data_IF_505088759307
#
_entry.id   IF_505088759307
#
_cell.length_a   1.000
_cell.length_b   1.000
_cell.length_c   1.000
_cell.angle_alpha   90.00
_cell.angle_beta   90.00
_cell.angle_gamma   90.00
#
_symmetry.space_group_name_H-M   'P 1'
#
loop_
_entity.id
_entity.type
_entity.pdbx_description
1 polymer ?
#
# COMPACT_ATOMS: atom_id res chain seq x y z
N UNK A 1 -11.61 53.21 -11.21
CA UNK A 1 -10.34 52.25 -11.47
C UNK A 1 -10.04 51.07 -10.14
N UNK A 2 -10.81 50.36 -10.81
CA UNK A 2 -10.57 49.20 -9.05
C UNK A 2 -9.62 48.14 -8.93
N UNK A 3 -8.51 48.80 -8.09
CA UNK A 3 -7.31 47.91 -7.99
C UNK A 3 -7.91 46.63 -7.64
N UNK A 4 -7.96 45.26 -8.32
CA UNK A 4 -7.93 44.15 -7.56
C UNK A 4 -6.31 43.83 -6.61
N UNK A 5 -6.66 44.11 -5.41
CA UNK A 5 -5.84 43.53 -5.18
C UNK A 5 -5.74 41.77 -4.71
N UNK A 6 -4.76 41.26 -5.42
CA UNK A 6 -4.74 39.96 -5.37
C UNK A 6 -3.87 39.41 -3.85
N UNK A 7 -4.25 38.85 -3.33
CA UNK A 7 -3.85 38.15 -1.61
C UNK A 7 -2.70 37.45 -2.17
N UNK A 8 -1.62 37.46 -2.09
CA UNK A 8 -0.97 36.60 -2.00
C UNK A 8 -0.46 35.88 -0.66
N UNK A 9 -0.59 34.57 -0.72
CA UNK A 9 -0.08 34.02 0.72
C UNK A 9 0.95 33.10 -0.15
N UNK A 10 2.01 33.28 0.71
CA UNK A 10 3.18 32.88 0.69
C UNK A 10 2.84 31.32 2.31
N UNK A 11 1.95 30.94 2.50
CA UNK A 11 1.63 29.91 3.49
C UNK A 11 1.66 28.72 3.03
N UNK A 12 2.40 27.67 3.15
CA UNK A 12 2.20 26.40 2.03
C UNK A 12 1.02 25.83 2.49
N UNK A 13 0.35 25.15 1.20
CA UNK A 13 -0.69 24.64 1.21
C UNK A 13 -0.89 23.53 1.88
N UNK A 14 -1.05 23.15 3.18
CA UNK A 14 -0.90 22.02 3.81
C UNK A 14 -2.18 21.06 3.36
N UNK A 15 -3.23 21.53 2.77
CA UNK A 15 -4.56 21.06 2.72
C UNK A 15 -4.33 20.33 1.32
N UNK A 16 -2.93 20.55 0.57
CA UNK A 16 -2.74 19.30 -0.83
C UNK A 16 -2.64 17.73 -0.21
N UNK A 17 -2.32 18.06 1.11
CA UNK A 17 -1.52 16.42 1.68
C UNK A 17 -2.89 15.70 2.00
N UNK A 18 -3.47 16.94 2.37
CA UNK A 18 -5.20 16.04 3.35
C UNK A 18 -6.24 15.92 2.32
N UNK A 19 -7.02 14.88 1.92
CA UNK A 19 -8.23 14.62 0.99
C UNK A 19 -9.22 14.26 2.32
N UNK A 20 -10.24 14.59 2.52
CA UNK A 20 -11.09 14.70 2.80
C UNK A 20 -13.01 14.47 2.48
N UNK A 21 -13.15 13.61 2.92
CA UNK A 21 -14.74 13.91 2.16
C UNK A 21 -15.65 12.54 2.88
N UNK A 22 -16.67 12.59 2.67
CA UNK A 22 -18.03 11.70 3.32
C UNK A 22 -18.10 10.42 2.08
N UNK A 23 -17.81 9.46 2.40
CA UNK A 23 -18.63 8.14 1.34
C UNK A 23 -20.32 8.73 1.08
N UNK A 24 -21.15 8.87 0.13
CA UNK A 24 -22.10 9.13 -0.08
C UNK A 24 -23.10 7.51 0.08
N UNK A 25 -22.20 6.57 -0.24
CA UNK A 25 -23.53 5.60 -0.09
C UNK A 25 -23.36 4.66 1.18
N UNK A 26 -22.41 5.41 2.35
CA UNK A 26 -22.42 5.38 3.72
C UNK A 26 -22.64 6.11 4.87
N UNK A 27 -22.39 7.30 4.10
CA UNK A 27 -22.73 8.45 5.19
C UNK A 27 -21.31 9.04 5.81
N UNK A 28 -20.40 7.83 5.92
CA UNK A 28 -19.19 8.00 6.85
C UNK A 28 -18.21 8.66 6.42
N UNK A 29 -17.58 9.66 7.43
CA UNK A 29 -16.13 10.87 7.01
C UNK A 29 -14.75 9.95 7.17
N UNK A 30 -14.66 10.33 5.67
CA UNK A 30 -13.27 9.35 5.22
C UNK A 30 -11.72 10.45 5.53
N UNK A 31 -11.05 10.44 5.96
CA UNK A 31 -9.69 11.04 5.51
C UNK A 31 -8.30 10.31 5.13
N UNK A 32 -7.57 11.14 4.14
CA UNK A 32 -6.92 10.61 3.63
C UNK A 32 -5.44 11.30 3.84
N UNK A 33 -4.00 11.22 4.34
CA UNK A 33 -3.03 12.08 4.42
C UNK A 33 -2.04 11.18 3.37
N UNK A 34 -1.34 12.09 2.50
CA UNK A 34 -0.19 11.55 1.75
C UNK A 34 1.05 12.20 2.41
N UNK A 35 1.88 11.32 2.37
CA UNK A 35 3.16 11.39 3.13
C UNK A 35 4.15 12.36 1.91
N UNK A 36 5.24 12.36 1.99
CA UNK A 36 6.33 13.01 0.75
C UNK A 36 6.42 11.73 0.18
N UNK A 37 6.10 11.50 -1.13
CA UNK A 37 7.12 10.48 -1.87
C UNK A 37 8.52 10.31 -1.65
N UNK A 38 8.93 8.84 -1.21
CA UNK A 38 10.01 8.42 -1.23
C UNK A 38 10.71 8.24 -2.64
N UNK A 39 11.37 8.99 -3.30
CA UNK A 39 12.16 8.66 -4.29
C UNK A 39 13.23 8.27 -4.27
N UNK A 40 13.61 7.19 -4.90
CA UNK A 40 14.71 6.50 -5.13
C UNK A 40 15.68 7.73 -5.66
N UNK A 41 16.83 7.07 -5.75
CA UNK A 41 18.36 7.90 -5.70
C UNK A 41 18.13 7.48 -7.28
N UNK A 42 18.27 8.87 -8.05
CA UNK A 42 18.61 8.53 -9.49
C UNK A 42 17.20 8.21 -10.46
N UNK A 43 16.12 8.38 -9.27
CA UNK A 43 14.62 7.95 -10.04
C UNK A 43 14.75 6.77 -10.92
N UNK A 44 15.45 5.57 -10.72
CA UNK A 44 15.36 4.47 -11.27
C UNK A 44 15.07 3.79 -10.48
N UNK A 45 14.07 3.66 -9.40
CA UNK A 45 13.85 2.45 -8.30
C UNK A 45 12.31 2.43 -8.01
N UNK A 46 11.75 1.96 -7.96
CA UNK A 46 10.29 2.11 -7.59
C UNK A 46 9.58 3.37 -6.92
N UNK A 47 8.75 3.96 -7.21
CA UNK A 47 8.30 4.56 -5.78
C UNK A 47 7.46 3.91 -5.14
N UNK A 48 7.34 4.64 -3.99
CA UNK A 48 6.26 4.38 -3.25
C UNK A 48 6.05 5.36 -2.25
N UNK A 49 4.67 5.71 -2.89
CA UNK A 49 3.29 6.61 -2.42
C UNK A 49 2.75 5.99 -0.92
N UNK A 50 3.69 6.57 0.27
CA UNK A 50 2.92 6.72 1.65
C UNK A 50 1.98 7.28 1.57
N UNK A 51 0.51 6.41 1.97
CA UNK A 51 -0.51 7.38 2.16
C UNK A 51 -1.27 6.51 3.31
N UNK A 52 -1.72 7.65 4.38
CA UNK A 52 -2.47 7.13 5.20
C UNK A 52 -4.17 7.66 5.25
N UNK A 53 -4.94 6.42 5.44
CA UNK A 53 -6.08 6.82 5.46
C UNK A 53 -6.69 5.91 6.93
N UNK A 54 -7.86 6.95 6.69
CA UNK A 54 -8.73 6.63 8.50
C UNK A 54 -10.54 6.22 7.75
N UNK A 55 -10.60 5.35 8.57
CA UNK A 55 -12.19 4.68 8.26
C UNK A 55 -12.63 4.66 9.83
N UNK A 56 -13.64 5.49 10.13
CA UNK A 56 -14.52 5.18 11.49
C UNK A 56 -14.69 3.31 11.75
N UNK A 57 -15.27 3.08 10.48
CA UNK A 57 -15.17 1.63 10.59
C UNK A 57 -14.19 0.13 11.26
N UNK A 58 -12.99 1.21 11.14
CA UNK A 58 -11.81 0.46 11.49
C UNK A 58 -11.29 0.65 12.51
N UNK A 59 -11.84 -0.64 13.82
CA UNK A 59 -11.34 -0.49 14.89
C UNK A 59 -10.07 -0.69 15.53
N UNK A 60 -9.49 -1.04 14.44
CA UNK A 60 -7.85 -1.71 14.88
C UNK A 60 -6.95 -0.26 14.59
N UNK A 61 -5.53 -0.95 15.54
CA UNK A 61 -4.63 0.28 15.34
C UNK A 61 -3.41 -0.45 14.75
N UNK A 62 -3.11 0.45 13.61
CA UNK A 62 -1.66 0.01 13.01
C UNK A 62 -0.40 0.29 13.18
N UNK A 63 -0.47 1.12 14.85
CA UNK A 63 0.48 2.22 15.07
C UNK A 63 0.51 3.74 14.92
N UNK A 64 -0.42 4.20 13.99
CA UNK A 64 -0.88 5.05 13.60
C UNK A 64 -2.29 5.80 14.58
N UNK A 65 -2.55 5.24 15.62
CA UNK A 65 -3.41 5.38 16.12
C UNK A 65 -4.85 4.44 15.00
N UNK A 66 -6.10 4.32 15.70
CA UNK A 66 -7.75 3.94 16.05
C UNK A 66 -7.96 4.55 14.49
N UNK A 67 -8.49 3.67 13.60
CA UNK A 67 -8.92 3.94 12.40
C UNK A 67 -7.79 4.30 11.24
N UNK A 68 -6.91 4.72 11.68
CA UNK A 68 -5.71 5.09 10.49
C UNK A 68 -5.12 3.67 10.16
N UNK A 69 -5.37 3.17 9.12
CA UNK A 69 -4.34 2.59 8.56
C UNK A 69 -2.95 2.85 7.28
N UNK A 70 -1.66 2.63 6.89
CA UNK A 70 -1.09 2.85 6.27
C UNK A 70 -1.32 2.07 4.80
N UNK A 71 -1.70 2.47 3.96
CA UNK A 71 -2.12 1.86 2.13
C UNK A 71 -0.93 1.39 1.74
N UNK A 72 -1.02 0.01 2.20
CA UNK A 72 0.11 -0.92 1.42
C UNK A 72 -0.75 -2.11 0.98
N UNK A 73 -0.33 -2.66 -0.04
CA UNK A 73 -0.75 -3.69 -0.66
C UNK A 73 -0.53 -4.93 0.29
N UNK A 74 -1.52 -6.19 0.99
CA UNK A 74 -1.72 -6.99 1.64
C UNK A 74 -2.29 -7.90 1.33
N UNK A 75 -2.14 -9.35 1.60
CA UNK A 75 -3.15 -10.19 1.71
C UNK A 75 -3.30 -10.98 3.06
N UNK A 76 -4.70 -11.09 3.49
CA UNK A 76 -5.10 -11.76 4.73
C UNK A 76 -5.21 -13.56 4.39
N UNK A 77 -4.92 -13.62 4.68
CA UNK A 77 -4.71 -15.59 4.99
C UNK A 77 -5.69 -15.68 5.44
N UNK A 78 -5.82 -15.94 6.43
CA UNK A 78 -7.16 -16.14 7.60
C UNK A 78 -8.36 -15.96 6.28
N UNK A 79 -9.21 -14.47 6.44
CA UNK A 79 -10.15 -14.56 5.43
C UNK A 79 -9.79 -14.47 3.64
N UNK A 80 -8.65 -14.91 3.08
CA UNK A 80 -8.52 -15.19 1.90
C UNK A 80 -8.29 -13.84 0.93
N UNK A 81 -8.83 -12.30 1.52
CA UNK A 81 -8.80 -10.99 0.65
C UNK A 81 -7.61 -10.67 0.96
N UNK A 82 -6.90 -9.97 -0.72
CA UNK A 82 -6.21 -9.34 -1.06
C UNK A 82 -6.43 -7.37 -1.30
N UNK A 83 -5.61 -6.46 -0.73
CA UNK A 83 -6.33 -5.33 -0.97
C UNK A 83 -5.29 -4.48 -1.41
N UNK A 84 -5.36 -3.76 -2.12
CA UNK A 84 -4.10 -3.77 -3.15
C UNK A 84 -4.39 -1.62 -2.48
N UNK A 85 -2.96 -1.49 -2.77
CA UNK A 85 -2.83 -0.11 -2.32
C UNK A 85 -3.06 1.35 -3.06
N UNK A 86 -4.28 0.50 -3.98
CA UNK A 86 -5.44 1.35 -4.53
C UNK A 86 -6.50 1.44 -3.76
N UNK A 87 -6.29 0.63 -2.82
CA UNK A 87 -7.67 0.39 -2.31
C UNK A 87 -8.94 -0.14 -2.56
N UNK A 88 -8.26 -1.13 -3.95
CA UNK A 88 -9.46 -1.97 -4.11
C UNK A 88 -8.57 -3.22 -3.37
N UNK A 89 -10.41 -4.71 -3.55
CA UNK A 89 -10.60 -5.44 -2.34
C UNK A 89 -10.63 -6.65 -3.29
N UNK A 90 -10.15 -8.06 -3.30
CA UNK A 90 -10.79 -8.53 -3.87
C UNK A 90 -10.56 -9.85 -2.96
N UNK A 91 -11.37 -11.31 -3.18
CA UNK A 91 -11.53 -12.18 -2.52
C UNK A 91 -10.83 -13.40 -3.33
N UNK A 92 -10.08 -14.32 -2.33
CA UNK A 92 -9.52 -15.31 -2.90
C UNK A 92 -10.51 -16.71 -3.15
N UNK A 93 -10.44 -17.17 -4.35
CA UNK A 93 -11.48 -18.53 -4.66
C UNK A 93 -10.53 -19.64 -4.31
N UNK A 94 -9.23 -19.60 -5.19
CA UNK A 94 -8.76 -20.74 -5.25
C UNK A 94 -7.37 -20.58 -5.68
N UNK A 95 -6.65 -21.82 -5.56
CA UNK A 95 -5.35 -21.89 -6.18
C UNK A 95 -5.37 -22.44 -7.72
N UNK A 96 -4.43 -22.27 -8.38
CA UNK A 96 -4.03 -22.65 -9.26
C UNK A 96 -3.24 -23.95 -9.32
N UNK A 97 -3.37 -25.22 -10.02
CA UNK A 97 -2.79 -26.49 -9.43
C UNK A 97 -1.35 -26.45 -10.28
N UNK A 98 -0.93 -25.45 -11.13
CA UNK A 98 0.72 -25.56 -11.93
C UNK A 98 1.31 -24.50 -11.44
N UNK A 99 1.00 -23.25 -11.43
CA UNK A 99 1.71 -22.11 -11.14
C UNK A 99 1.74 -21.19 -9.56
N UNK A 100 1.06 -21.93 -9.17
CA UNK A 100 0.49 -20.90 -7.42
C UNK A 100 -0.36 -19.98 -7.64
N UNK A 101 -1.00 -19.70 -8.88
CA UNK A 101 -1.61 -18.58 -8.60
C UNK A 101 -2.66 -18.46 -7.90
N UNK A 102 -3.32 -17.46 -7.44
CA UNK A 102 -4.25 -17.41 -6.95
C UNK A 102 -5.47 -16.86 -7.28
N UNK A 103 -6.30 -17.40 -7.69
CA UNK A 103 -7.79 -16.78 -8.31
C UNK A 103 -8.63 -15.65 -7.90
N UNK A 104 -8.63 -14.95 -8.21
CA UNK A 104 -10.12 -13.45 -7.39
C UNK A 104 -11.14 -14.01 -7.97
N UNK A 105 -11.87 -13.97 -7.09
CA UNK A 105 -14.04 -13.93 -7.60
C UNK A 105 -13.72 -12.35 -8.06
N UNK A 106 -14.47 -12.28 -9.20
CA UNK A 106 -14.92 -11.47 -9.90
C UNK A 106 -13.75 -10.02 -10.67
N UNK A 107 -12.98 -10.52 -10.99
CA UNK A 107 -11.40 -10.20 -11.19
C UNK A 107 -12.02 -9.63 -12.80
N UNK A 108 -12.61 -8.50 -13.02
CA UNK A 108 -13.15 -8.08 -14.33
C UNK A 108 -11.97 -7.77 -15.50
N UNK A 109 -10.91 -7.04 -14.69
CA UNK A 109 -9.40 -7.01 -16.01
C UNK A 109 -8.72 -7.41 -14.95
N UNK A 110 -7.81 -7.99 -15.37
CA UNK A 110 -6.51 -8.66 -14.69
C UNK A 110 -5.35 -7.58 -14.74
N UNK A 111 -5.66 -6.51 -13.77
CA UNK A 111 -5.01 -5.60 -13.44
C UNK A 111 -3.73 -6.07 -12.29
N UNK A 112 -3.54 -6.95 -11.82
CA UNK A 112 -2.44 -7.73 -10.93
C UNK A 112 -2.61 -9.30 -11.12
N UNK A 113 -1.73 -10.06 -10.74
CA UNK A 113 -1.82 -12.02 -10.12
C UNK A 113 -1.12 -11.68 -9.35
N UNK A 114 -1.59 -12.92 -7.91
CA UNK A 114 -1.55 -13.21 -6.90
C UNK A 114 -0.88 -14.00 -6.78
N UNK A 115 0.43 -14.51 -6.53
CA UNK A 115 1.02 -16.19 -5.74
C UNK A 115 1.50 -16.52 -4.81
N UNK A 116 1.02 -17.55 -4.31
CA UNK A 116 1.31 -17.95 -3.58
C UNK A 116 2.93 -18.73 -3.81
N UNK A 117 4.01 -18.57 -3.09
CA UNK A 117 5.07 -18.87 -3.03
C UNK A 117 5.84 -20.21 -2.43
N UNK A 118 5.15 -19.69 -1.09
CA UNK A 118 5.38 -20.70 0.26
C UNK A 118 3.94 -20.38 1.15
N UNK A 119 4.28 -21.18 2.05
CA UNK A 119 3.38 -20.68 3.18
C UNK A 119 2.92 -19.10 3.91
N UNK A 120 4.43 -19.00 3.98
CA UNK A 120 4.55 -17.26 4.29
C UNK A 120 4.84 -16.61 3.35
N UNK A 121 5.09 -16.72 2.28
CA UNK A 121 5.31 -15.92 1.11
C UNK A 121 4.72 -16.08 -0.03
N UNK A 122 4.23 -14.59 -0.57
CA UNK A 122 3.50 -14.43 -1.94
C UNK A 122 4.33 -12.87 -2.65
N UNK A 123 3.82 -13.31 -4.08
CA UNK A 123 4.15 -12.00 -4.65
C UNK A 123 3.30 -11.75 -5.80
N UNK A 124 2.75 -10.73 -5.23
CA UNK A 124 2.03 -9.56 -6.36
C UNK A 124 3.01 -8.86 -7.47
N UNK A 125 2.03 -9.50 -8.53
CA UNK A 125 2.87 -8.49 -9.89
C UNK A 125 1.72 -8.15 -10.76
N UNK A 126 1.86 -6.85 -10.56
CA UNK A 126 0.95 -5.48 -11.35
C UNK A 126 1.46 -5.63 -13.03
N UNK A 127 0.38 -5.52 -13.68
CA UNK A 127 0.52 -5.12 -14.99
C UNK A 127 1.65 -3.44 -15.60
N UNK A 128 1.49 -3.02 -14.52
CA UNK A 128 2.86 -2.14 -14.78
C UNK A 128 4.26 -2.46 -14.88
N UNK A 129 4.81 -3.83 -14.16
CA UNK A 129 5.64 -4.63 -14.40
C UNK A 129 6.08 -4.32 -12.46
N UNK A 130 5.90 -3.32 -12.23
CA UNK A 130 5.63 -3.30 -10.43
C UNK A 130 5.55 -4.74 -9.68
N UNK A 131 6.70 -5.61 -9.17
CA UNK A 131 6.54 -6.55 -7.84
C UNK A 131 6.74 -6.30 -6.88
N UNK A 132 5.59 -7.06 -6.27
CA UNK A 132 5.74 -6.87 -4.66
C UNK A 132 6.09 -8.02 -4.52
N UNK A 133 7.29 -8.27 -2.73
CA UNK A 133 6.66 -9.40 -2.23
C UNK A 133 6.58 -9.43 -0.75
N UNK A 134 5.52 -10.21 -0.47
CA UNK A 134 4.32 -10.08 0.98
C UNK A 134 5.16 -11.35 1.57
N UNK A 135 4.88 -11.27 2.75
CA UNK A 135 4.85 -11.62 3.84
C UNK A 135 4.30 -11.97 5.03
N UNK A 136 4.12 -13.32 5.61
CA UNK A 136 3.40 -13.25 6.76
C UNK A 136 4.48 -13.31 8.05
N UNK A 137 3.90 -13.13 9.28
CA UNK A 137 4.75 -13.32 10.12
C UNK A 137 3.88 -14.30 10.62
N UNK A 138 4.84 -15.55 11.81
CA UNK A 138 4.03 -16.53 12.90
C UNK A 138 2.61 -16.16 13.26
N UNK A 139 2.72 -14.86 13.69
CA UNK A 139 1.78 -14.54 14.47
C UNK A 139 0.58 -13.72 14.10
N UNK A 140 0.97 -13.06 13.05
CA UNK A 140 -0.07 -12.35 12.28
C UNK A 140 -0.30 -13.01 10.72
N UNK A 141 -1.42 -13.40 10.75
CA UNK A 141 -2.10 -13.88 8.97
C UNK A 141 -2.16 -12.35 8.12
N UNK A 142 -1.53 -11.60 8.07
CA UNK A 142 -1.72 -10.69 7.23
C UNK A 142 0.18 -10.12 6.63
N UNK A 143 -0.06 -10.97 5.28
CA UNK A 143 1.39 -10.65 4.87
C UNK A 143 1.36 -9.32 4.21
N UNK A 144 2.55 -8.72 4.35
CA UNK A 144 2.44 -7.19 4.16
C UNK A 144 4.17 -7.37 3.19
N UNK A 145 4.06 -6.18 1.99
CA UNK A 145 4.74 -6.32 1.46
C UNK A 145 6.29 -6.70 2.21
N UNK A 146 7.51 -6.77 1.90
CA UNK A 146 8.98 -6.99 2.15
C UNK A 146 9.68 -6.53 1.27
N UNK A 147 9.29 -6.08 0.00
CA UNK A 147 10.04 -6.10 -0.81
C UNK A 147 9.25 -5.11 -2.24
N UNK A 148 9.72 -4.46 -2.78
CA UNK A 148 8.95 -3.96 -4.37
C UNK A 148 10.09 -4.12 -4.91
N UNK A 149 10.04 -4.39 -6.41
CA UNK A 149 10.95 -4.28 -7.66
C UNK A 149 10.27 -3.41 -8.30
N UNK A 150 11.40 -2.75 -9.46
CA UNK A 150 10.56 -2.05 -10.31
C UNK A 150 10.35 -2.72 -11.50
N UNK A 151 10.36 -2.33 -13.15
CA UNK A 151 10.32 -3.05 -14.06
C UNK A 151 11.94 -3.45 -14.38
N UNK A 152 12.50 -2.57 -14.11
CA UNK A 152 14.07 -2.55 -14.77
C UNK A 152 15.05 -3.18 -13.45
N UNK A 153 14.19 -3.91 -12.35
CA UNK A 153 14.47 -4.80 -11.37
C UNK A 153 14.80 -4.16 -10.17
N UNK A 154 15.17 -2.36 -10.09
CA UNK A 154 15.58 -1.98 -9.09
C UNK A 154 14.78 -2.15 -7.24
N UNK A 155 15.33 -2.90 -6.65
CA UNK A 155 14.78 -2.65 -4.95
C UNK A 155 14.60 -1.69 -4.26
N UNK A 156 13.35 -1.64 -3.51
CA UNK A 156 13.29 -1.38 -2.26
C UNK A 156 13.05 -2.03 -0.71
N UNK A 157 13.16 -2.05 -0.23
CA UNK A 157 13.08 -3.07 1.08
C UNK A 157 12.31 -2.54 1.92
N UNK A 158 11.47 -3.17 2.80
CA UNK A 158 10.39 -2.37 4.17
C UNK A 158 10.31 -3.51 5.01
N UNK A 159 11.10 -2.61 5.99
CA UNK A 159 11.38 -3.25 7.53
C UNK A 159 10.39 -2.79 8.46
N UNK A 160 9.50 -4.29 9.25
CA UNK A 160 8.45 -3.78 10.17
C UNK A 160 9.07 -3.90 11.45
N UNK A 161 8.32 -3.24 12.45
CA UNK A 161 8.27 -3.68 13.79
C UNK A 161 7.06 -4.27 14.50
N UNK A 162 7.40 -5.24 15.59
CA UNK A 162 5.95 -5.53 16.05
C UNK A 162 4.72 -5.01 16.79
N UNK A 163 4.17 -4.52 16.71
CA UNK A 163 2.48 -3.58 17.54
C UNK A 163 1.51 -4.38 17.69
N UNK A 164 1.31 -4.42 19.18
CA UNK A 164 0.50 -5.08 19.56
C UNK A 164 -0.89 -5.28 18.45
N UNK A 165 -1.60 -4.35 17.58
CA UNK A 165 -2.39 -4.47 16.70
C UNK A 165 -1.78 -5.28 15.06
N UNK A 166 -0.55 -5.71 15.08
CA UNK A 166 0.02 -6.35 14.01
C UNK A 166 1.46 -5.96 13.91
N UNK A 167 1.46 -5.19 12.87
CA UNK A 167 3.27 -4.68 12.23
C UNK A 167 3.25 -3.35 11.80
N UNK A 168 3.97 -2.63 12.50
CA UNK A 168 3.88 -1.27 11.77
C UNK A 168 5.66 -1.00 11.31
N UNK A 169 4.96 -0.62 10.13
CA UNK A 169 6.22 0.38 9.25
C UNK A 169 7.24 0.74 10.05
N UNK A 170 8.24 0.38 9.61
CA UNK A 170 9.44 1.13 10.51
C UNK A 170 10.60 1.93 9.72
N UNK A 171 10.92 1.29 8.83
CA UNK A 171 11.99 1.75 7.79
C UNK A 171 11.77 1.06 6.18
N UNK A 172 11.86 2.34 5.24
CA UNK A 172 12.16 1.89 3.69
C UNK A 172 13.24 2.15 3.07
N UNK A 173 14.19 0.82 2.76
CA UNK A 173 15.39 1.07 2.58
C UNK A 173 15.61 0.59 0.71
N UNK A 174 16.19 1.69 0.10
CA UNK A 174 16.27 1.85 -1.17
C UNK A 174 18.03 1.21 -1.59
N UNK A 175 18.17 -0.42 -2.01
CA UNK A 175 19.54 -0.76 -2.27
C UNK A 175 20.09 -0.27 -3.29
N UNK A 176 20.06 0.73 -4.01
CA UNK A 176 20.53 1.38 -5.32
C UNK A 176 22.13 0.94 -5.17
N UNK A 177 22.17 -0.36 -5.75
CA UNK A 177 23.86 -0.80 -5.82
C UNK A 177 24.56 0.11 -6.92
N UNK A 178 25.37 0.47 -6.50
CA UNK A 178 26.15 1.68 -7.21
C UNK A 178 27.34 0.49 -7.49
N UNK A 179 27.39 -0.18 -8.58
CA UNK A 179 28.25 -0.86 -9.05
C UNK A 179 29.44 0.25 -9.20
N UNK A 180 30.74 0.73 -8.78
CA UNK A 180 31.58 1.36 -9.38
C UNK A 180 32.58 0.19 -10.08
#
# INVERSE_FOLDING_TARGET
>A
MTTSSSIHSNAFNFLSFVETGVDPRTGLYTCSLSLPELQCNDLCGPNLPLRLGYSPLNTSDSGFGKGWTLQLSQYNTRNSVVSLASGETFKVTSTSSGDGRLLMREQKIETFRLFKIDDKRFRLVHKSGLVEELMTDSNDPVALPVAQYSPQGHRISLEYLPFPGGRMLSSVINLSLIHI
#
